data_IF_521004614299
#
_entry.id   IF_521004614299
#
_cell.length_a   1.000
_cell.length_b   1.000
_cell.length_c   1.000
_cell.angle_alpha   90.00
_cell.angle_beta   90.00
_cell.angle_gamma   90.00
#
_symmetry.space_group_name_H-M   'P 1'
#
loop_
_entity.id
_entity.type
_entity.pdbx_description
1 polymer ?
#
# COMPACT_ATOMS: atom_id res chain seq x y z
N UNK A 1 -17.30 10.67 11.84
CA UNK A 1 -17.84 10.09 10.60
C UNK A 1 -18.18 8.59 10.36
N UNK A 2 -19.29 7.81 10.34
CA UNK A 2 -19.46 6.67 10.37
C UNK A 2 -19.11 6.15 8.82
N UNK A 3 -17.83 6.53 8.21
CA UNK A 3 -17.62 5.75 7.18
C UNK A 3 -16.23 5.15 7.20
N UNK A 4 -15.71 4.01 6.38
CA UNK A 4 -14.48 3.55 6.59
C UNK A 4 -13.27 4.48 6.19
N UNK A 5 -12.27 4.46 6.60
CA UNK A 5 -10.81 5.32 6.70
C UNK A 5 -9.93 4.52 6.29
N UNK A 6 -9.06 5.02 5.01
CA UNK A 6 -8.42 4.35 4.97
C UNK A 6 -7.05 5.44 5.42
N UNK A 7 -6.21 4.89 6.50
CA UNK A 7 -5.50 5.84 6.94
C UNK A 7 -3.88 5.61 6.21
N UNK A 8 -3.51 6.80 5.62
CA UNK A 8 -2.04 6.49 5.04
C UNK A 8 -0.38 6.94 5.97
N UNK A 9 0.26 5.90 6.11
CA UNK A 9 0.78 6.37 6.66
C UNK A 9 2.00 7.72 6.66
N UNK A 10 2.10 8.27 7.36
CA UNK A 10 3.08 9.54 6.72
C UNK A 10 4.18 9.42 6.23
N UNK A 11 5.00 9.97 5.81
CA UNK A 11 6.30 9.58 5.13
C UNK A 11 7.68 10.01 6.23
N UNK A 12 7.72 10.27 7.41
CA UNK A 12 8.44 10.59 8.36
C UNK A 12 7.86 9.91 9.63
N UNK A 13 6.83 9.35 9.79
CA UNK A 13 6.10 8.61 10.62
C UNK A 13 6.82 6.98 11.17
N UNK A 14 7.50 6.88 12.35
CA UNK A 14 7.38 5.67 12.72
C UNK A 14 6.22 4.37 12.72
N UNK A 15 6.41 3.22 13.20
CA UNK A 15 5.08 2.52 12.98
C UNK A 15 4.49 3.08 14.15
N UNK A 16 4.83 3.20 15.49
CA UNK A 16 4.09 3.84 16.37
C UNK A 16 3.36 5.17 16.59
N UNK A 17 3.94 6.00 15.80
CA UNK A 17 3.28 6.80 15.42
C UNK A 17 1.96 6.75 14.21
N UNK A 18 2.51 6.26 13.57
CA UNK A 18 1.05 5.56 12.66
C UNK A 18 0.28 5.11 13.65
N UNK A 19 0.47 3.85 14.32
CA UNK A 19 -0.53 3.05 15.39
C UNK A 19 -1.08 4.13 16.48
N UNK A 20 -0.46 5.27 16.71
CA UNK A 20 -1.71 6.32 17.67
C UNK A 20 -1.95 7.27 17.08
N UNK A 21 -1.86 7.47 15.38
CA UNK A 21 -2.75 8.29 14.76
C UNK A 21 -4.23 7.23 14.55
N UNK A 22 -3.70 5.93 14.09
CA UNK A 22 -5.23 5.19 13.81
C UNK A 22 -5.78 4.98 15.18
N UNK A 23 -5.14 5.08 16.92
CA UNK A 23 -6.11 4.75 17.31
C UNK A 23 -6.57 5.77 18.02
N UNK A 24 -6.09 7.37 17.39
CA UNK A 24 -6.76 8.61 17.51
C UNK A 24 -8.24 8.24 17.15
N UNK A 25 -8.70 7.76 15.34
CA UNK A 25 -9.68 7.67 14.48
C UNK A 25 -10.91 6.65 15.39
N UNK A 26 -9.80 5.59 16.23
CA UNK A 26 -10.47 4.40 16.94
C UNK A 26 -11.21 4.94 18.01
N UNK A 27 -10.33 6.17 18.92
CA UNK A 27 -11.45 7.02 20.48
C UNK A 27 -12.27 7.72 19.65
N UNK A 28 -12.34 8.13 18.52
CA UNK A 28 -13.71 8.71 18.51
C UNK A 28 -14.78 8.01 18.06
N UNK A 29 -14.82 6.94 18.25
CA UNK A 29 -15.72 5.58 17.69
C UNK A 29 -15.81 5.16 16.36
N UNK A 30 -14.95 5.27 15.36
CA UNK A 30 -14.95 4.81 14.43
C UNK A 30 -14.03 3.71 14.12
N UNK A 31 -14.90 2.58 14.40
CA UNK A 31 -13.91 1.13 14.24
C UNK A 31 -13.39 0.80 12.82
N UNK A 32 -13.94 1.35 11.85
CA UNK A 32 -13.47 0.67 10.56
C UNK A 32 -12.13 1.94 9.86
N UNK A 33 -11.35 1.29 10.31
CA UNK A 33 -10.21 1.88 9.83
C UNK A 33 -8.74 0.98 9.22
N UNK A 34 -8.40 1.23 7.87
CA UNK A 34 -7.40 0.27 7.58
C UNK A 34 -5.87 0.94 7.41
N UNK A 35 -4.81 0.11 7.60
CA UNK A 35 -3.96 0.67 7.55
C UNK A 35 -3.25 0.57 5.94
N UNK A 36 -2.50 1.64 5.44
CA UNK A 36 -1.52 1.57 4.28
C UNK A 36 -0.29 2.59 4.62
N UNK A 37 0.60 1.46 4.32
CA UNK A 37 2.07 1.75 3.95
C UNK A 37 1.94 2.23 2.35
N UNK A 38 2.66 3.50 2.61
CA UNK A 38 2.82 4.35 1.21
C UNK A 38 4.34 4.55 0.77
N UNK A 39 5.27 4.36 1.66
CA UNK A 39 6.69 4.67 1.57
C UNK A 39 7.06 5.70 2.32
N UNK A 40 8.28 5.24 3.00
CA UNK A 40 8.86 5.99 4.02
C UNK A 40 10.09 7.33 3.26
N UNK A 41 10.53 8.19 3.70
CA UNK A 41 10.97 9.08 3.31
C UNK A 41 12.65 8.53 3.56
N UNK A 42 13.34 7.95 2.86
CA UNK A 42 14.68 7.50 3.75
C UNK A 42 16.05 8.69 3.06
N UNK A 43 17.79 7.99 2.79
CA UNK A 43 18.67 8.60 2.17
C UNK A 43 18.42 8.02 1.04
N UNK A 44 17.44 6.69 0.20
CA UNK A 44 17.59 6.53 -0.98
C UNK A 44 16.57 7.70 -1.93
N UNK A 45 17.29 7.70 -3.13
CA UNK A 45 16.60 8.76 -4.28
C UNK A 45 16.50 8.16 -5.80
N UNK A 46 16.51 6.75 -5.79
CA UNK A 46 16.37 5.60 -6.79
C UNK A 46 14.47 5.69 -6.85
N UNK A 47 14.30 5.82 -5.44
CA UNK A 47 12.53 5.71 -5.72
C UNK A 47 12.50 6.95 -4.95
N UNK A 48 11.00 7.32 -5.41
CA UNK A 48 10.57 7.92 -4.91
C UNK A 48 10.22 8.06 -3.12
N UNK A 49 9.92 7.07 -2.82
CA UNK A 49 10.16 6.61 -1.13
C UNK A 49 10.61 5.40 -1.48
N UNK A 50 10.73 4.68 0.01
CA UNK A 50 11.52 3.62 0.31
C UNK A 50 10.36 2.77 0.78
N UNK A 51 9.69 1.30 0.36
CA UNK A 51 8.50 0.68 0.28
C UNK A 51 8.98 0.40 1.62
N UNK A 52 8.29 0.24 2.78
CA UNK A 52 8.51 -0.59 4.23
C UNK A 52 7.80 -1.88 4.22
N UNK A 53 7.99 -2.62 3.71
CA UNK A 53 7.18 -4.26 3.84
C UNK A 53 7.92 -4.83 5.18
N UNK A 54 8.77 -4.66 5.82
CA UNK A 54 9.28 -4.96 6.87
C UNK A 54 8.20 -4.40 8.24
N UNK A 55 7.39 -3.17 7.38
CA UNK A 55 6.17 -2.70 8.59
C UNK A 55 4.92 -3.74 8.69
N UNK A 56 4.51 -4.63 7.79
CA UNK A 56 3.84 -5.82 7.73
C UNK A 56 3.76 -6.69 8.69
N UNK A 57 4.43 -7.31 8.72
CA UNK A 57 4.51 -8.12 10.13
C UNK A 57 4.80 -7.46 11.62
N UNK A 58 4.99 -6.77 11.69
CA UNK A 58 4.86 -5.77 13.10
C UNK A 58 3.66 -5.15 12.94
N UNK A 59 3.18 -4.81 12.11
CA UNK A 59 1.86 -3.95 11.98
C UNK A 59 0.90 -5.32 12.38
N UNK A 60 0.65 -6.20 11.88
CA UNK A 60 0.39 -7.46 12.22
C UNK A 60 0.21 -7.85 13.68
N UNK A 61 1.10 -8.03 13.71
CA UNK A 61 1.30 -8.35 15.55
C UNK A 61 1.02 -7.25 16.59
N UNK A 62 1.42 -6.10 16.05
CA UNK A 62 0.98 -4.86 17.03
C UNK A 62 -1.25 -4.49 17.00
N UNK A 63 -1.31 -4.59 15.90
CA UNK A 63 -3.01 -4.38 15.98
C UNK A 63 -3.49 -5.31 14.96
N UNK A 64 -5.12 -5.49 14.95
CA UNK A 64 -5.85 -6.28 14.68
C UNK A 64 -6.53 -5.65 13.33
N UNK A 65 -6.29 -4.38 13.16
CA UNK A 65 -6.45 -3.83 12.04
C UNK A 65 -6.04 -3.82 10.78
N UNK A 66 -6.59 -4.27 9.17
CA UNK A 66 -6.23 -4.58 7.94
C UNK A 66 -4.69 -3.57 7.60
N UNK A 67 -4.19 -4.17 6.97
CA UNK A 67 -2.95 -3.61 6.63
C UNK A 67 -2.84 -3.86 4.92
N UNK A 68 -2.66 -2.68 4.21
CA UNK A 68 -2.60 -2.19 2.58
C UNK A 68 -1.14 -1.58 1.95
N UNK A 69 -0.86 -1.87 1.40
CA UNK A 69 0.17 -1.25 0.46
C UNK A 69 -0.35 -0.84 -0.70
N UNK A 70 0.31 0.98 -0.85
CA UNK A 70 1.21 1.56 -1.96
C UNK A 70 2.09 1.30 -2.73
N UNK A 71 2.17 0.23 -3.39
CA UNK A 71 3.69 0.32 -4.34
C UNK A 71 3.90 1.46 -4.79
N UNK A 72 2.33 2.01 -5.82
CA UNK A 72 2.74 3.44 -6.99
C UNK A 72 3.42 4.29 -6.38
N UNK A 73 2.86 5.25 -5.03
CA UNK A 73 3.36 6.11 -4.24
C UNK A 73 4.64 5.80 -3.39
N UNK A 74 4.74 4.57 -3.28
CA UNK A 74 5.89 4.44 -2.56
C UNK A 74 7.04 4.33 -3.58
N UNK A 75 7.46 3.81 -4.81
CA UNK A 75 8.05 3.47 -5.64
C UNK A 75 8.39 4.59 -6.19
N UNK A 76 7.10 5.23 -7.14
CA UNK A 76 7.05 6.74 -7.55
C UNK A 76 7.28 6.25 -9.24
N UNK A 77 7.43 4.64 -9.99
CA UNK A 77 7.59 3.78 -11.12
C UNK A 77 6.70 3.18 -11.02
N UNK A 78 6.20 3.11 -12.23
CA UNK A 78 5.20 1.90 -12.77
C UNK A 78 5.96 0.40 -12.82
N UNK A 79 6.78 0.54 -13.44
CA UNK A 79 7.74 -0.73 -13.92
C UNK A 79 7.67 -1.61 -12.39
N UNK A 80 8.00 -0.82 -10.97
CA UNK A 80 8.01 -1.76 -10.00
C UNK A 80 6.94 -1.62 -8.99
N UNK A 81 5.97 -2.08 -9.96
CA UNK A 81 4.54 -1.99 -8.73
C UNK A 81 4.23 -3.30 -8.93
N UNK A 82 4.56 -4.53 -9.76
CA UNK A 82 4.27 -5.29 -9.99
C UNK A 82 5.23 -6.51 -9.08
N UNK A 83 6.33 -6.13 -9.00
CA UNK A 83 7.23 -6.85 -7.97
C UNK A 83 7.18 -6.32 -6.87
N UNK A 84 7.01 -4.89 -6.50
CA UNK A 84 6.29 -5.02 -5.16
C UNK A 84 5.15 -5.03 -4.23
N UNK A 85 4.20 -5.18 -5.33
CA UNK A 85 2.98 -6.00 -5.33
C UNK A 85 2.72 -7.36 -4.81
N UNK A 86 3.66 -8.21 -5.81
CA UNK A 86 3.87 -9.38 -4.99
C UNK A 86 4.80 -10.05 -3.47
N UNK A 87 5.94 -9.37 -3.52
CA UNK A 87 6.34 -8.70 -2.01
C UNK A 87 5.26 -8.20 -1.08
N UNK A 88 4.58 -8.00 -0.94
CA UNK A 88 3.76 -7.01 -0.20
C UNK A 88 2.89 -8.51 0.54
N UNK A 89 2.08 -9.10 -0.61
CA UNK A 89 1.57 -9.97 -0.45
C UNK A 89 1.79 -11.27 0.41
N UNK A 90 3.36 -11.84 -0.26
CA UNK A 90 4.03 -12.69 0.66
C UNK A 90 4.57 -12.16 2.32
N UNK A 91 4.59 -10.87 2.45
CA UNK A 91 5.00 -10.51 3.05
C UNK A 91 3.72 -10.29 4.50
N UNK A 92 2.69 -10.76 4.02
CA UNK A 92 1.08 -10.82 4.74
C UNK A 92 0.06 -10.05 4.28
N UNK A 93 0.22 -8.80 3.44
CA UNK A 93 -0.61 -7.60 3.68
C UNK A 93 -1.87 -8.13 3.01
N UNK A 94 -3.14 -7.49 3.74
CA UNK A 94 -3.99 -7.90 3.52
C UNK A 94 -4.96 -6.95 1.89
N UNK A 95 -4.29 -6.05 1.58
CA UNK A 95 -4.53 -5.55 0.10
C UNK A 95 -3.79 -4.93 -0.72
N UNK A 96 -3.66 -4.26 -1.86
CA UNK A 96 -3.02 -3.17 -2.31
C UNK A 96 -3.94 -2.35 -2.72
N UNK A 97 -3.38 -0.68 -2.89
CA UNK A 97 -4.14 -0.08 -3.24
C UNK A 97 -2.86 0.55 -4.92
N UNK A 98 -3.37 0.74 -6.14
CA UNK A 98 -2.31 0.85 -6.93
C UNK A 98 -3.24 2.04 -7.90
N UNK A 99 -2.27 3.01 -8.40
CA UNK A 99 -3.12 4.01 -9.42
C UNK A 99 -2.69 3.54 -10.89
N UNK A 100 -3.79 3.54 -11.33
CA UNK A 100 -4.54 3.68 -12.74
C UNK A 100 -4.68 4.46 -13.49
N UNK A 101 -4.23 4.84 -14.67
CA UNK A 101 -4.40 5.93 -15.60
C UNK A 101 -4.75 5.87 -16.94
N UNK A 102 -5.40 5.64 -17.96
CA UNK A 102 -5.80 5.30 -19.19
C UNK A 102 -4.54 5.93 -20.37
N UNK A 103 -4.21 7.20 -20.07
CA UNK A 103 -3.01 7.35 -20.23
C UNK A 103 -2.50 8.44 -19.32
N UNK A 104 -1.05 7.49 -18.77
CA UNK A 104 -0.21 8.09 -17.88
C UNK A 104 0.57 9.39 -17.95
N UNK A 105 1.20 9.72 -19.39
CA UNK A 105 1.91 10.72 -20.10
C UNK A 105 1.26 11.83 -19.90
N UNK A 106 0.27 11.71 -20.27
CA UNK A 106 -1.07 13.24 -20.00
C UNK A 106 -1.75 13.51 -18.41
N UNK A 107 -1.40 12.59 -17.80
CA UNK A 107 -1.95 12.92 -16.33
C UNK A 107 -1.76 14.05 -15.61
N UNK A 108 -2.60 14.77 -15.26
CA UNK A 108 -2.20 15.54 -14.01
C UNK A 108 -1.31 15.53 -12.91
N UNK A 109 -1.34 13.98 -12.46
CA UNK A 109 -0.49 14.38 -11.29
C UNK A 109 -0.22 12.66 -11.29
N UNK A 110 1.18 12.49 -11.19
CA UNK A 110 1.92 10.76 -10.96
C UNK A 110 1.58 9.92 -11.83
N UNK A 111 1.54 10.41 -13.67
CA UNK A 111 2.05 9.96 -14.44
C UNK A 111 2.73 8.63 -14.32
N UNK A 112 4.43 8.99 -14.18
CA UNK A 112 5.44 7.97 -13.94
C UNK A 112 5.35 6.86 -13.00
N UNK A 113 4.32 6.89 -12.09
CA UNK A 113 3.65 5.67 -11.29
C UNK A 113 2.55 5.05 -11.43
N UNK A 114 1.96 5.36 -12.57
CA UNK A 114 0.30 4.88 -12.86
C UNK A 114 0.29 3.90 -13.71
N UNK A 115 -0.62 2.91 -13.92
CA UNK A 115 -0.36 1.52 -14.59
C UNK A 115 -0.96 1.90 -15.75
N UNK A 116 -1.18 1.32 -16.96
CA UNK A 116 -2.55 1.31 -17.91
C UNK A 116 -3.46 0.32 -17.35
N UNK A 117 -4.35 0.82 -17.91
CA UNK A 117 -5.50 -0.33 -17.51
C UNK A 117 -5.76 -2.08 -17.85
N UNK A 118 -4.65 -2.23 -18.94
CA UNK A 118 -4.49 -3.39 -19.72
C UNK A 118 -3.13 -4.40 -18.68
N UNK A 119 -2.37 -3.63 -18.34
CA UNK A 119 -1.57 -3.97 -17.19
C UNK A 119 -1.88 -3.85 -15.71
N UNK A 120 -2.77 -3.09 -15.74
CA UNK A 120 -3.30 -2.88 -14.41
C UNK A 120 -3.94 -5.00 -14.32
N UNK A 121 -4.73 -4.82 -15.56
CA UNK A 121 -5.62 -6.69 -15.93
C UNK A 121 -4.69 -7.17 -15.60
N UNK A 122 -3.12 -7.47 -16.45
CA UNK A 122 -2.02 -8.00 -16.26
C UNK A 122 -1.76 -8.20 -15.13
N UNK A 123 -1.67 -7.47 -13.97
CA UNK A 123 -1.06 -7.63 -12.75
C UNK A 123 -2.19 -8.25 -11.94
N UNK A 124 -3.13 -8.14 -11.78
CA UNK A 124 -4.27 -8.64 -10.94
C UNK A 124 -4.20 -10.73 -11.66
N UNK A 125 -4.31 -10.64 -12.54
CA UNK A 125 -4.16 -12.25 -13.27
C UNK A 125 -2.67 -12.87 -12.60
N UNK A 126 -1.16 -12.17 -12.37
CA UNK A 126 0.01 -12.44 -11.67
C UNK A 126 0.10 -12.08 -10.13
N UNK A 127 -1.29 -11.94 -9.86
CA UNK A 127 -0.76 -11.85 -8.34
C UNK A 127 -1.93 -12.59 -7.74
N UNK A 128 -2.88 -13.68 -8.54
CA UNK A 128 -3.57 -14.84 -7.79
C UNK A 128 -3.03 -15.78 -7.35
N UNK A 129 -1.90 -16.12 -8.18
CA UNK A 129 -0.90 -17.62 -7.12
C UNK A 129 -0.17 -16.97 -5.99
N UNK A 130 0.47 -16.00 -5.49
CA UNK A 130 0.76 -15.45 -4.77
C UNK A 130 -0.32 -15.29 -3.81
N UNK A 131 -1.78 -14.85 -3.36
CA UNK A 131 -2.50 -14.83 -3.37
C UNK A 131 -3.26 -16.15 -2.59
N UNK A 132 -3.23 -17.27 -4.15
CA UNK A 132 -3.25 -18.62 -3.63
C UNK A 132 -2.58 -19.42 -2.20
N UNK A 133 -1.04 -18.79 -2.67
CA UNK A 133 -0.29 -19.63 -1.76
C UNK A 133 -0.22 -19.19 -0.30
N UNK A 134 -0.69 -17.83 -0.19
CA UNK A 134 -0.62 -17.33 1.10
C UNK A 134 -2.29 -17.21 2.11
N UNK A 135 -3.01 -18.39 1.25
CA UNK A 135 -4.27 -18.84 1.99
C UNK A 135 -5.59 -17.78 1.49
N UNK A 136 -4.94 -16.70 0.37
CA UNK A 136 -6.40 -15.82 0.07
C UNK A 136 -6.71 -16.13 -0.97
N UNK A 137 -7.56 -15.26 -1.13
CA UNK A 137 -8.33 -15.19 -2.41
C UNK A 137 -8.62 -13.51 -3.19
N UNK A 138 -7.91 -13.36 -4.26
CA UNK A 138 -8.25 -11.99 -5.14
C UNK A 138 -9.07 -12.11 -5.87
#
# INVERSE_FOLDING_TARGET
>A
INKPILLKRGMMNTIKEFLMSAEYVLSEGNQQVILCERGIRTFETATRNTLDISCIPVLKKETHLPVIIDPSHATGHWEMVESMSRASIAAGADGLIIEVHPDPVNAFSDGPQSLKPEKFARLMENLRPFAELMGRTL
#
